data_IF_916652831041
#
_entry.id   IF_916652831041
#
_cell.length_a   1.000
_cell.length_b   1.000
_cell.length_c   1.000
_cell.angle_alpha   90.00
_cell.angle_beta   90.00
_cell.angle_gamma   90.00
#
_symmetry.space_group_name_H-M   'P 1'
#
loop_
_entity.id
_entity.type
_entity.pdbx_description
1 polymer ?
#
# COMPACT_ATOMS: atom_id res chain seq x y z
N UNK A 1 -0.17 -3.23 -1.36
CA UNK A 1 0.85 -1.76 -1.26
C UNK A 1 1.19 -0.95 -1.93
N UNK A 2 1.95 0.38 -1.33
CA UNK A 2 2.44 0.99 -2.41
C UNK A 2 4.06 1.28 -2.23
N UNK A 3 5.00 1.09 -3.01
CA UNK A 3 6.16 1.41 -3.46
C UNK A 3 6.26 2.80 -3.55
N UNK A 4 7.17 3.70 -2.29
CA UNK A 4 7.40 5.11 -2.54
C UNK A 4 8.57 5.66 -3.35
N UNK A 5 8.37 5.37 -4.65
CA UNK A 5 9.73 6.08 -5.49
C UNK A 5 9.49 7.55 -5.17
N UNK A 6 10.82 8.52 -6.03
CA UNK A 6 10.95 9.88 -5.50
C UNK A 6 9.11 10.63 -6.21
N UNK A 7 9.39 10.06 -7.63
CA UNK A 7 7.66 10.73 -8.45
C UNK A 7 7.17 9.84 -9.02
N UNK A 8 7.40 8.16 -8.79
CA UNK A 8 7.06 6.93 -9.31
C UNK A 8 5.80 6.09 -7.98
N UNK A 9 4.49 5.50 -7.88
CA UNK A 9 4.33 4.98 -7.29
C UNK A 9 3.90 3.38 -7.91
N UNK A 10 4.27 2.07 -7.14
CA UNK A 10 3.26 1.13 -7.66
C UNK A 10 2.36 0.80 -6.79
N UNK A 11 0.82 0.90 -7.24
CA UNK A 11 0.57 0.21 -6.02
C UNK A 11 -0.69 -1.11 -6.91
N UNK A 12 -0.79 -1.90 -6.07
CA UNK A 12 -1.20 -3.07 -5.57
C UNK A 12 -1.85 -3.75 -4.81
N UNK A 13 -3.32 -3.88 -5.32
CA UNK A 13 -4.83 -4.32 -4.55
C UNK A 13 -4.81 -5.82 -4.63
N UNK A 14 -5.04 -6.43 -3.46
CA UNK A 14 -5.92 -7.53 -3.64
C UNK A 14 -7.03 -7.82 -3.00
N UNK A 15 -8.03 -9.23 -3.68
CA UNK A 15 -9.19 -8.99 -2.78
C UNK A 15 -9.24 -9.77 -1.23
N UNK A 16 -10.21 -10.41 -1.07
CA UNK A 16 -10.10 -11.01 0.29
C UNK A 16 -9.67 -12.73 0.07
N UNK A 17 -9.83 -13.09 -1.17
CA UNK A 17 -9.50 -14.28 -1.95
C UNK A 17 -7.63 -14.58 -2.35
N UNK A 18 -7.16 -13.15 -2.21
CA UNK A 18 -5.83 -12.52 -2.34
C UNK A 18 -5.60 -12.67 -4.27
N UNK A 19 -6.70 -12.27 -4.96
CA UNK A 19 -6.46 -12.12 -6.34
C UNK A 19 -6.33 -10.55 -6.17
N UNK A 20 -5.17 -10.83 -7.35
CA UNK A 20 -5.15 -9.22 -7.76
C UNK A 20 -5.88 -8.61 -8.29
N UNK A 21 -6.92 -7.16 -7.59
CA UNK A 21 -7.93 -6.70 -8.50
C UNK A 21 -7.39 -4.84 -8.74
N UNK A 22 -6.09 -4.85 -8.01
CA UNK A 22 -5.59 -3.54 -8.62
C UNK A 22 -3.97 -3.09 -9.22
N UNK A 23 -3.37 -3.39 -10.26
CA UNK A 23 -2.51 -3.48 -10.34
C UNK A 23 -1.84 -2.25 -10.99
N UNK A 24 -1.18 -1.48 -10.89
CA UNK A 24 -1.10 0.02 -11.36
C UNK A 24 0.94 0.13 -11.05
N UNK A 25 1.45 0.00 -12.23
CA UNK A 25 3.34 -0.35 -11.39
C UNK A 25 3.69 1.04 -11.79
N UNK A 26 2.84 1.79 -12.27
CA UNK A 26 3.05 3.41 -12.25
C UNK A 26 2.25 4.74 -12.13
N UNK A 27 1.98 5.00 -11.18
CA UNK A 27 1.22 6.02 -10.91
C UNK A 27 2.04 7.36 -10.39
N UNK A 28 1.83 8.26 -10.91
CA UNK A 28 2.29 9.42 -10.56
C UNK A 28 1.95 10.32 -9.20
N UNK A 29 2.94 11.23 -8.85
CA UNK A 29 2.92 11.81 -7.39
C UNK A 29 1.28 12.64 -7.38
N UNK A 30 1.16 12.92 -8.49
CA UNK A 30 -0.72 13.46 -8.78
C UNK A 30 -1.60 13.07 -8.88
N UNK A 31 -1.24 11.43 -9.28
CA UNK A 31 -2.28 10.73 -9.25
C UNK A 31 -2.52 9.99 -8.00
N UNK A 32 -1.41 9.46 -7.24
CA UNK A 32 -1.41 8.92 -5.95
C UNK A 32 -2.93 9.27 -4.68
N UNK A 33 -2.97 10.18 -4.84
CA UNK A 33 -4.14 10.52 -3.91
C UNK A 33 -5.68 10.05 -4.04
N UNK A 34 -5.67 11.12 -5.27
CA UNK A 34 -7.10 10.86 -6.52
C UNK A 34 -7.65 9.26 -6.68
N UNK A 35 -6.45 8.31 -6.88
CA UNK A 35 -6.65 6.85 -6.69
C UNK A 35 -6.61 6.24 -5.55
N UNK A 36 -6.36 6.71 -4.90
CA UNK A 36 -6.99 5.87 -3.20
C UNK A 36 -7.91 6.51 -2.34
N UNK A 37 -8.34 7.82 -2.54
CA UNK A 37 -9.58 8.31 -2.39
C UNK A 37 -10.81 7.80 -3.00
N UNK A 38 -10.57 7.04 -4.11
CA UNK A 38 -11.84 6.34 -5.36
C UNK A 38 -11.80 5.09 -4.41
N UNK A 39 -11.18 4.71 -3.63
CA UNK A 39 -11.16 3.02 -2.80
C UNK A 39 -12.21 3.03 -1.74
N UNK A 40 -12.47 2.11 -1.72
CA UNK A 40 -13.29 1.90 -0.96
C UNK A 40 -12.52 2.24 1.00
N UNK A 41 -12.72 2.24 2.20
CA UNK A 41 -11.67 2.25 2.93
C UNK A 41 -10.97 0.64 3.38
N UNK A 42 -9.60 0.64 3.63
CA UNK A 42 -9.41 -0.36 2.98
C UNK A 42 -7.65 0.09 3.98
N UNK A 43 -6.87 -1.63 3.96
CA UNK A 43 -5.72 -1.72 5.02
C UNK A 43 -4.52 -1.43 3.80
N UNK A 44 -3.41 -0.07 3.96
CA UNK A 44 -2.84 -0.10 3.47
C UNK A 44 -0.97 -0.04 3.78
N UNK A 45 -0.58 -1.15 3.23
CA UNK A 45 0.99 -1.42 3.42
C UNK A 45 1.69 -0.70 2.56
N UNK A 46 2.38 0.15 3.10
CA UNK A 46 3.43 0.81 2.48
C UNK A 46 4.83 1.12 3.37
N UNK A 47 5.91 0.87 2.60
CA UNK A 47 7.24 0.78 2.74
C UNK A 47 7.81 2.26 3.82
N UNK A 48 8.13 2.36 4.73
CA UNK A 48 8.93 3.30 5.46
C UNK A 48 10.12 4.24 4.74
N UNK A 49 9.61 5.31 4.47
CA UNK A 49 10.37 5.94 3.42
C UNK A 49 10.49 7.72 4.07
N UNK A 50 11.09 8.78 4.09
CA UNK A 50 11.28 9.97 4.23
C UNK A 50 9.97 10.72 3.89
N UNK A 51 9.30 9.94 2.54
CA UNK A 51 8.04 10.40 2.35
C UNK A 51 6.85 9.67 3.09
N UNK A 52 6.45 8.20 3.72
CA UNK A 52 5.65 7.87 3.89
C UNK A 52 4.35 8.07 4.87
N UNK A 53 5.31 9.04 5.78
CA UNK A 53 4.15 9.59 7.30
C UNK A 53 3.44 10.47 6.16
N UNK A 54 4.08 11.10 5.07
CA UNK A 54 3.04 12.02 4.77
C UNK A 54 1.83 11.58 4.25
N UNK A 55 1.85 10.75 3.58
CA UNK A 55 0.75 9.72 2.60
C UNK A 55 0.13 8.85 3.39
N UNK A 56 0.54 8.75 4.53
CA UNK A 56 -0.20 7.89 5.67
C UNK A 56 -0.84 9.03 5.88
N UNK A 57 -0.78 10.13 6.74
CA UNK A 57 -1.90 10.58 6.93
C UNK A 57 -2.95 11.07 5.93
N UNK A 58 -2.52 11.63 4.54
CA UNK A 58 -3.27 11.90 3.27
C UNK A 58 -4.85 10.84 3.91
N UNK A 59 -3.75 9.48 3.47
CA UNK A 59 -4.60 8.56 3.13
C UNK A 59 -5.63 7.99 4.82
N UNK A 60 -5.58 8.55 5.50
CA UNK A 60 -6.15 8.16 6.87
C UNK A 60 -7.16 9.09 6.82
N UNK A 61 -7.29 10.25 5.77
CA UNK A 61 -8.10 11.18 6.12
C UNK A 61 -9.17 10.50 5.01
N UNK A 62 -8.82 9.66 3.89
CA UNK A 62 -10.00 9.03 3.23
C UNK A 62 -10.31 7.85 4.20
N UNK A 63 -10.19 7.39 5.54
CA UNK A 63 -10.56 6.67 6.19
C UNK A 63 -9.88 5.53 6.17
N UNK A 64 -8.77 5.25 5.06
CA UNK A 64 -7.48 4.08 5.31
C UNK A 64 -6.57 3.54 6.40
N UNK A 65 -7.18 2.72 6.78
CA UNK A 65 -6.07 2.13 7.74
C UNK A 65 -4.81 1.75 7.23
N UNK A 66 -3.59 2.52 7.46
CA UNK A 66 -2.21 2.77 7.15
C UNK A 66 -1.30 1.83 8.35
N UNK A 67 -0.73 1.05 7.46
CA UNK A 67 0.62 -0.07 8.40
C UNK A 67 2.15 0.64 7.54
N UNK A 68 3.15 1.01 8.15
CA UNK A 68 4.23 1.37 7.55
C UNK A 68 5.01 0.54 8.02
N UNK A 69 5.87 -0.07 7.41
CA UNK A 69 7.15 -1.58 7.61
C UNK A 69 8.60 -0.82 7.40
N UNK A 70 9.01 -1.65 8.27
CA UNK A 70 10.78 -0.80 8.27
C UNK A 70 11.24 -1.48 6.75
N UNK A 71 11.98 -0.94 6.01
CA UNK A 71 12.64 -1.69 4.68
C UNK A 71 13.06 -2.59 4.87
N UNK A 72 14.15 -3.15 5.81
CA UNK A 72 14.69 -4.59 6.35
C UNK A 72 13.91 -5.62 6.49
N UNK A 73 12.46 -5.41 6.73
CA UNK A 73 11.38 -6.34 6.32
C UNK A 73 10.30 -6.47 5.24
N UNK A 74 10.90 -5.94 4.35
CA UNK A 74 10.09 -5.50 2.94
C UNK A 74 11.37 -5.87 1.79
N UNK A 75 12.39 -5.70 2.00
CA UNK A 75 13.88 -6.52 0.94
C UNK A 75 13.64 -7.81 0.34
N UNK A 76 12.69 -8.55 1.28
CA UNK A 76 13.09 -10.01 0.91
C UNK A 76 12.21 -10.20 -0.30
N UNK A 77 11.10 -9.27 -0.65
CA UNK A 77 9.79 -9.87 -1.08
C UNK A 77 9.92 -8.75 -2.16
N UNK A 78 11.26 -7.76 -2.21
CA UNK A 78 11.31 -6.74 -3.22
C UNK A 78 11.86 -7.81 -4.60
N UNK A 79 12.53 -8.93 -3.98
CA UNK A 79 13.07 -9.55 -5.18
C UNK A 79 12.56 -10.34 -5.87
N UNK A 80 11.50 -10.98 -5.82
CA UNK A 80 10.55 -11.73 -6.42
C UNK A 80 9.56 -10.85 -7.94
N UNK A 81 9.77 -9.75 -7.72
CA UNK A 81 9.05 -9.17 -8.85
C UNK A 81 7.34 -9.12 -8.59
N UNK A 82 6.87 -9.33 -7.74
CA UNK A 82 5.58 -9.56 -7.24
C UNK A 82 5.09 -8.17 -6.27
N UNK A 83 4.64 -6.87 -7.03
CA UNK A 83 4.10 -6.16 -6.33
C UNK A 83 2.99 -6.63 -5.46
N UNK A 84 3.25 -6.46 -3.87
CA UNK A 84 2.79 -7.20 -2.91
C UNK A 84 1.08 -6.62 -2.68
N UNK A 85 0.07 -7.66 -3.16
CA UNK A 85 -1.34 -7.36 -2.61
C UNK A 85 -1.71 -6.26 -0.89
N UNK A 86 -3.10 -5.47 -1.13
CA UNK A 86 -2.90 -5.23 0.28
C UNK A 86 -4.36 -5.93 0.30
N UNK A 87 -4.64 -7.28 1.44
CA UNK A 87 -5.32 -7.75 2.12
C UNK A 87 -6.40 -6.87 2.84
N UNK A 88 -7.49 -6.84 2.23
CA UNK A 88 -9.15 -6.68 3.12
C UNK A 88 -9.36 -7.60 4.47
N UNK A 89 -9.21 -6.99 5.88
CA UNK A 89 -9.66 -8.21 6.73
C UNK A 89 -9.73 -7.40 7.54
N UNK A 90 -11.44 -8.07 8.77
CA UNK A 90 -11.87 -7.33 9.56
C UNK A 90 -11.65 -7.34 11.45
N UNK A 91 -10.15 -7.68 11.60
CA UNK A 91 -10.07 -8.69 13.00
C UNK A 91 -8.72 -8.06 13.48
N UNK A 92 -8.82 -7.66 14.49
CA UNK A 92 -7.65 -6.92 15.68
C UNK A 92 -6.68 -8.37 15.92
N UNK A 93 -4.93 -7.80 16.34
CA UNK A 93 -4.54 -8.74 16.91
C UNK A 93 -3.28 -9.44 15.78
N UNK A 94 -3.56 -9.17 14.56
CA UNK A 94 -2.18 -10.18 14.38
C UNK A 94 -1.53 -8.88 13.46
N UNK A 95 -0.14 -9.47 12.84
CA UNK A 95 0.85 -9.05 12.48
C UNK A 95 0.39 -9.76 10.88
N UNK A 96 -0.32 -9.50 9.99
CA UNK A 96 -0.19 -9.93 8.67
C UNK A 96 1.17 -9.47 7.76
N UNK A 97 1.76 -10.09 7.72
CA UNK A 97 2.83 -10.38 6.71
C UNK A 97 2.23 -10.51 5.20
N UNK A 98 2.03 -10.08 4.41
CA UNK A 98 2.06 -10.00 2.73
C UNK A 98 0.49 -10.87 2.54
#
# INVERSE_FOLDING_TARGET
GIDLAKNVFAVHGVDDNGQAVLVKPKVSRADLLPLIAQLPPCLIGMEACSGAHHWARQFRQYGHTVKLMAPKFVAPYRMTGRLIGVRLDLTCDRIYYI
#
